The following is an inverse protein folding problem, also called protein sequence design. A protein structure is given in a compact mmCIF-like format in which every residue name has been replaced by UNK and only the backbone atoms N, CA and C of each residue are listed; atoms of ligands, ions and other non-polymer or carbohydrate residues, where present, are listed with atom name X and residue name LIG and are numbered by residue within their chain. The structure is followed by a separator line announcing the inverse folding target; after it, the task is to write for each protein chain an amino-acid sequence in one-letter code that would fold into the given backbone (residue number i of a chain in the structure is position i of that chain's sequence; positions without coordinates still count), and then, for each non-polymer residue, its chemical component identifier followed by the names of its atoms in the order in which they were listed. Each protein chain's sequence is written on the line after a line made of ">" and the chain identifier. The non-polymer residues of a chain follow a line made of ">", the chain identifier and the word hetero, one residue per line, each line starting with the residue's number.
data_IF_199893542654
#
_entry.id   IF_199893542654
#
_cell.length_a   1.000
_cell.length_b   1.000
_cell.length_c   1.000
_cell.angle_alpha   90.00
_cell.angle_beta   90.00
_cell.angle_gamma   90.00
#
_symmetry.space_group_name_H-M   'P 1'
#
loop_
_entity.id
_entity.type
_entity.pdbx_description
1 polymer ?
#
# COMPACT_ATOMS: atom_id res chain seq x y z
N UNK A 1 -10.46 -6.82 -27.89
CA UNK A 1 -11.57 -5.96 -27.76
C UNK A 1 -12.62 -7.37 -27.43
N UNK A 2 -13.13 -7.46 -28.87
CA UNK A 2 -14.37 -8.65 -28.71
C UNK A 2 -14.35 -10.29 -28.05
N UNK A 3 -13.08 -10.79 -28.51
CA UNK A 3 -12.75 -11.99 -27.35
C UNK A 3 -12.86 -11.69 -25.71
N UNK A 4 -12.10 -10.08 -25.07
CA UNK A 4 -12.29 -9.89 -23.91
C UNK A 4 -13.44 -9.60 -23.35
N UNK A 5 -14.64 -8.70 -24.30
CA UNK A 5 -15.61 -8.59 -23.83
C UNK A 5 -16.83 -10.05 -23.46
N UNK A 6 -16.76 -10.76 -24.62
CA UNK A 6 -17.39 -12.09 -24.31
C UNK A 6 -16.92 -13.02 -23.02
N UNK A 7 -15.36 -13.35 -22.75
CA UNK A 7 -15.12 -13.68 -21.40
C UNK A 7 -15.06 -12.76 -20.14
N UNK A 8 -15.62 -11.38 -20.20
CA UNK A 8 -16.15 -10.68 -19.30
C UNK A 8 -17.71 -11.08 -19.14
N UNK A 9 -18.05 -10.51 -19.86
CA UNK A 9 -19.56 -11.23 -19.89
C UNK A 9 -20.32 -12.70 -19.72
N UNK A 10 -19.39 -13.64 -19.88
CA UNK A 10 -19.54 -14.80 -19.27
C UNK A 10 -18.76 -15.08 -17.68
N UNK A 11 -18.03 -14.39 -17.25
CA UNK A 11 -17.85 -14.13 -15.89
C UNK A 11 -18.75 -13.43 -15.12
N UNK A 12 -19.86 -12.53 -15.53
CA UNK A 12 -20.78 -12.08 -15.20
C UNK A 12 -22.16 -12.82 -14.49
N UNK A 13 -22.25 -13.30 -15.90
CA UNK A 13 -23.44 -14.25 -15.79
C UNK A 13 -23.08 -15.21 -14.92
N UNK A 14 -21.94 -16.04 -14.93
CA UNK A 14 -21.52 -17.07 -14.10
C UNK A 14 -21.86 -16.99 -12.50
N UNK A 15 -21.23 -15.13 -12.43
CA UNK A 15 -20.99 -14.93 -10.81
C UNK A 15 -22.54 -14.45 -10.58
N UNK A 16 -23.46 -14.06 -11.22
CA UNK A 16 -24.69 -13.95 -11.18
C UNK A 16 -25.62 -15.19 -10.52
N UNK A 17 -25.24 -16.10 -11.58
CA UNK A 17 -25.84 -17.25 -11.46
C UNK A 17 -24.80 -18.15 -9.74
N UNK A 18 -24.43 -18.06 -9.41
CA UNK A 18 -23.66 -18.36 -8.77
C UNK A 18 -24.03 -17.88 -6.99
N UNK A 19 -24.47 -16.51 -7.17
CA UNK A 19 -24.84 -15.91 -6.23
C UNK A 19 -26.56 -16.25 -5.99
N UNK A 20 -27.20 -16.02 -7.20
CA UNK A 20 -28.92 -16.33 -6.84
C UNK A 20 -29.06 -17.78 -7.03
N UNK A 21 -27.94 -18.61 -6.63
CA UNK A 21 -28.21 -19.87 -5.72
C UNK A 21 -28.21 -19.99 -4.22
N UNK A 22 -27.56 -18.75 -3.69
CA UNK A 22 -27.04 -18.70 -2.44
C UNK A 22 -28.15 -18.02 -1.54
N UNK A 23 -28.80 -17.33 -2.24
CA UNK A 23 -29.77 -16.10 -1.97
C UNK A 23 -31.36 -16.91 -0.62
N UNK A 24 -30.95 -18.19 -0.12
CA UNK A 24 -32.11 -18.34 0.83
C UNK A 24 -31.62 -18.52 2.04
N UNK A 25 -29.70 -17.65 2.44
CA UNK A 25 -29.47 -17.30 3.38
C UNK A 25 -29.48 -15.37 3.77
N UNK A 26 -30.56 -14.75 3.98
CA UNK A 26 -30.57 -13.79 4.46
C UNK A 26 -29.73 -13.30 5.39
N UNK A 27 -28.36 -13.01 4.39
CA UNK A 27 -27.68 -12.10 5.24
C UNK A 27 -27.18 -11.05 4.28
N UNK A 28 -27.18 -9.58 4.69
CA UNK A 28 -27.09 -8.49 3.62
C UNK A 28 -25.76 -8.57 3.02
N UNK A 29 -25.67 -8.20 1.68
CA UNK A 29 -24.52 -8.37 1.17
C UNK A 29 -23.57 -6.88 1.13
N UNK A 30 -23.89 -6.27 2.04
CA UNK A 30 -23.43 -4.85 2.20
C UNK A 30 -22.30 -4.53 2.71
N UNK A 31 -21.53 -5.59 3.46
CA UNK A 31 -20.42 -5.17 4.58
C UNK A 31 -18.74 -5.79 3.62
N UNK A 32 -18.84 -6.57 2.59
CA UNK A 32 -17.91 -7.27 1.65
C UNK A 32 -16.87 -6.53 1.63
N UNK A 33 -15.77 -5.55 1.86
CA UNK A 33 -15.11 -5.24 1.44
C UNK A 33 -13.32 -5.96 0.94
N UNK A 34 -13.03 -4.92 -0.14
CA UNK A 34 -12.05 -5.92 -0.91
C UNK A 34 -10.93 -5.66 -0.49
N UNK A 35 -9.94 -4.44 0.43
CA UNK A 35 -8.95 -4.58 1.20
C UNK A 35 -8.75 -5.84 1.25
N UNK A 36 -9.38 -7.11 1.78
CA UNK A 36 -8.97 -8.09 2.32
C UNK A 36 -8.57 -8.97 1.43
N UNK A 37 -8.60 -9.00 0.26
CA UNK A 37 -8.24 -10.20 -0.66
C UNK A 37 -6.90 -9.67 -1.38
N UNK A 38 -7.41 -8.32 -2.19
CA UNK A 38 -5.95 -7.08 -2.29
C UNK A 38 -4.94 -7.40 -1.38
N UNK A 39 -5.10 -6.93 -0.05
CA UNK A 39 -4.02 -6.95 1.13
C UNK A 39 -3.43 -8.17 0.96
N UNK A 40 -3.84 -9.42 0.64
CA UNK A 40 -3.57 -10.82 0.72
C UNK A 40 -2.73 -11.23 -0.41
N UNK A 41 -2.61 -10.73 -1.90
CA UNK A 41 -2.29 -11.04 -3.00
C UNK A 41 -1.42 -8.99 -3.00
N UNK A 42 -1.47 -7.91 -2.71
CA UNK A 42 -0.84 -7.15 -3.43
C UNK A 42 0.85 -7.29 -3.33
N UNK A 43 1.21 -7.35 -4.12
CA UNK A 43 2.81 -7.16 -4.43
C UNK A 43 3.01 -6.06 -4.00
N UNK A 44 3.46 -5.41 -3.29
CA UNK A 44 4.13 -4.49 -2.58
C UNK A 44 5.31 -4.34 -3.07
N UNK A 45 6.11 -5.40 -4.26
CA UNK A 45 6.80 -5.28 -4.78
C UNK A 45 6.23 -4.33 -6.31
N UNK A 46 6.65 -3.09 -6.52
CA UNK A 46 5.90 -2.52 -7.75
C UNK A 46 6.87 -3.55 -8.55
N UNK A 47 5.85 -3.58 -9.73
CA UNK A 47 6.72 -4.01 -11.29
C UNK A 47 7.89 -3.92 -11.75
N UNK A 48 8.47 -5.10 -11.22
CA UNK A 48 9.91 -5.09 -12.20
C UNK A 48 9.32 -5.33 -13.62
N UNK A 49 9.14 -4.61 -14.23
CA UNK A 49 9.13 -4.64 -15.84
C UNK A 49 10.39 -5.14 -16.49
N UNK A 50 10.27 -6.38 -16.31
CA UNK A 50 11.24 -7.66 -17.03
C UNK A 50 10.92 -7.38 -18.25
N UNK A 51 10.39 -6.54 -19.38
CA UNK A 51 10.33 -6.49 -20.73
C UNK A 51 11.67 -7.36 -21.39
N UNK A 52 11.46 -8.70 -21.83
CA UNK A 52 12.57 -9.44 -22.44
C UNK A 52 12.64 -8.83 -24.04
N UNK A 53 13.55 -7.97 -24.39
CA UNK A 53 13.83 -7.68 -25.74
C UNK A 53 15.45 -7.58 -25.83
N UNK A 54 16.20 -8.44 -26.87
CA UNK A 54 16.84 -8.80 -26.66
C UNK A 54 18.13 -8.06 -27.09
N UNK A 55 19.57 -7.84 -26.40
CA UNK A 55 20.56 -7.48 -26.23
C UNK A 55 21.12 -6.05 -27.44
N UNK A 56 21.05 -4.98 -26.25
CA UNK A 56 22.77 -4.21 -26.42
C UNK A 56 23.06 -3.41 -25.18
N UNK A 57 23.78 -3.78 -24.86
CA UNK A 57 24.52 -2.48 -23.96
C UNK A 57 24.02 -1.35 -23.19
N UNK A 58 23.44 -1.43 -22.35
CA UNK A 58 23.77 -0.08 -21.14
C UNK A 58 23.00 -0.29 -19.82
N UNK A 59 23.76 -0.11 -18.76
CA UNK A 59 23.36 -0.09 -17.42
C UNK A 59 22.22 0.71 -17.10
N UNK A 60 20.94 0.10 -16.92
CA UNK A 60 20.04 0.27 -16.13
C UNK A 60 20.10 0.41 -14.58
N UNK A 61 19.89 1.36 -13.85
CA UNK A 61 19.99 1.47 -12.31
C UNK A 61 18.87 1.18 -11.84
N UNK A 62 18.47 0.54 -10.63
CA UNK A 62 17.39 0.71 -10.49
C UNK A 62 16.42 2.32 -10.40
N UNK A 63 15.39 1.99 -10.71
CA UNK A 63 14.65 3.35 -10.96
C UNK A 63 14.53 3.95 -9.52
N UNK A 64 15.60 4.76 -9.12
CA UNK A 64 14.92 5.97 -8.40
C UNK A 64 14.58 6.43 -9.47
N UNK A 65 13.19 7.20 -9.42
CA UNK A 65 12.10 8.16 -9.55
C UNK A 65 13.03 9.18 -9.67
N UNK A 66 13.97 9.75 -10.53
CA UNK A 66 14.66 10.99 -10.80
C UNK A 66 13.25 11.89 -11.32
N UNK A 67 13.03 12.60 -10.97
CA UNK A 67 12.05 13.72 -10.60
C UNK A 67 12.64 14.93 -11.83
N UNK A 68 13.75 14.30 -11.65
CA UNK A 68 14.75 15.58 -12.60
C UNK A 68 14.42 14.34 -14.47
N UNK A 69 14.50 13.56 -14.45
CA UNK A 69 14.75 12.70 -15.79
C UNK A 69 12.95 12.48 -16.62
N UNK A 70 11.88 13.09 -15.55
CA UNK A 70 10.37 12.85 -16.09
C UNK A 70 10.26 14.63 -16.65
N UNK A 71 11.13 15.58 -16.42
CA UNK A 71 10.58 16.84 -17.00
C UNK A 71 11.14 16.53 -18.72
N UNK A 72 10.48 15.97 -19.02
CA UNK A 72 9.87 16.27 -20.58
C UNK A 72 9.88 17.69 -21.38
N UNK A 73 11.17 17.74 -22.36
CA UNK A 73 10.98 19.09 -23.33
C UNK A 73 9.39 19.09 -23.95
N UNK A 74 8.71 18.45 -23.62
CA UNK A 74 7.29 18.12 -24.23
C UNK A 74 6.73 18.56 -23.34
N UNK A 75 5.44 19.04 -24.38
CA UNK A 75 4.18 20.09 -23.55
C UNK A 75 2.81 19.14 -24.08
N UNK A 76 1.80 18.10 -23.57
CA UNK A 76 1.07 17.72 -23.76
C UNK A 76 0.31 17.09 -22.66
N UNK A 77 -0.53 15.69 -22.67
CA UNK A 77 -1.39 15.54 -21.99
C UNK A 77 -1.31 13.55 -22.21
N UNK A 78 -2.07 13.18 -21.23
CA UNK A 78 -2.14 11.63 -21.39
C UNK A 78 -3.63 10.92 -20.42
N UNK A 79 -4.15 10.83 -21.17
CA UNK A 79 -5.33 9.98 -20.20
C UNK A 79 -5.28 8.36 -20.04
N UNK A 80 -4.87 7.59 -19.07
CA UNK A 80 -4.31 6.47 -18.50
C UNK A 80 -6.33 6.07 -18.08
N UNK A 81 -6.80 4.80 -18.27
CA UNK A 81 -7.67 3.88 -17.90
C UNK A 81 -6.69 2.43 -17.48
N UNK A 82 -7.08 2.57 -16.36
CA UNK A 82 -6.61 1.25 -15.79
C UNK A 82 -7.93 0.89 -15.34
N UNK A 83 -7.88 -0.61 -15.43
CA UNK A 83 -9.23 -1.93 -14.88
C UNK A 83 -8.59 -2.86 -14.05
N UNK A 84 -9.07 -3.20 -12.93
CA UNK A 84 -8.65 -4.10 -12.18
C UNK A 84 -10.00 -5.16 -11.80
N UNK A 85 -10.53 -6.20 -12.53
CA UNK A 85 -11.64 -7.35 -11.83
C UNK A 85 -11.45 -8.39 -11.17
N UNK A 86 -11.08 -8.29 -9.97
CA UNK A 86 -10.69 -9.39 -9.06
C UNK A 86 -12.53 -10.33 -8.81
N UNK A 87 -12.22 -11.81 -8.68
CA UNK A 87 -13.37 -12.68 -8.31
C UNK A 87 -12.56 -13.98 -7.56
N UNK A 88 -13.43 -14.01 -6.34
CA UNK A 88 -12.63 -15.28 -5.55
C UNK A 88 -14.07 -16.04 -4.77
N UNK A 89 -13.52 -17.28 -4.68
CA UNK A 89 -13.67 -18.26 -3.51
C UNK A 89 -13.14 -18.60 -2.38
N UNK A 90 -13.78 -18.27 -0.99
CA UNK A 90 -12.75 -19.00 -0.26
C UNK A 90 -13.24 -19.69 1.02
N UNK A 91 -13.45 -20.63 0.97
CA UNK A 91 -13.52 -21.85 2.05
C UNK A 91 -13.04 -21.94 2.90
N UNK A 92 -13.63 -21.86 4.47
CA UNK A 92 -12.64 -21.88 5.78
C UNK A 92 -13.19 -22.20 6.73
N UNK A 93 -12.63 -22.31 7.97
CA UNK A 93 -13.47 -22.73 9.14
C UNK A 93 -12.95 -21.26 10.09
N UNK A 94 -13.80 -21.25 11.37
CA UNK A 94 -14.05 -20.13 12.11
C UNK A 94 -12.60 -20.67 13.37
N UNK A 95 -12.18 -21.86 12.65
CA UNK A 95 -11.05 -22.13 13.99
C UNK A 95 -9.75 -22.72 13.22
N UNK A 96 -8.67 -22.87 13.86
CA UNK A 96 -7.21 -23.48 13.07
C UNK A 96 -7.69 -24.68 13.33
N UNK A 97 -6.72 -25.78 12.22
CA UNK A 97 -6.75 -26.91 12.11
C UNK A 97 -5.93 -27.53 13.56
N UNK A 98 -5.19 -26.58 14.48
CA UNK A 98 -4.93 -27.39 16.11
C UNK A 98 -5.43 -26.95 16.64
N UNK A 99 -6.51 -26.44 16.73
CA UNK A 99 -7.94 -25.92 18.21
C UNK A 99 -9.40 -27.23 17.40
N UNK A 100 -9.28 -27.56 15.99
CA UNK A 100 -10.59 -28.27 16.15
C UNK A 100 -11.14 -29.35 16.78
N UNK A 101 -10.42 -29.61 18.57
CA UNK A 101 -10.63 -30.76 18.95
C UNK A 101 -11.76 -29.89 20.32
N UNK A 102 -12.07 -28.26 19.91
CA UNK A 102 -13.54 -27.84 20.36
C UNK A 102 -14.51 -27.86 19.29
N UNK A 103 -15.97 -27.99 20.28
CA UNK A 103 -16.98 -28.50 19.75
C UNK A 103 -17.74 -27.08 18.97
N UNK A 104 -17.01 -26.25 18.63
CA UNK A 104 -17.02 -25.06 17.82
C UNK A 104 -16.94 -24.50 16.54
N UNK A 105 -16.40 -25.55 15.74
CA UNK A 105 -16.00 -24.94 14.50
C UNK A 105 -17.28 -25.14 13.68
N UNK A 106 -17.12 -24.20 12.85
CA UNK A 106 -18.33 -23.64 11.84
C UNK A 106 -17.27 -23.61 10.47
N UNK A 107 -17.80 -24.55 9.53
CA UNK A 107 -17.00 -24.31 8.06
C UNK A 107 -18.06 -23.27 7.65
N UNK A 108 -17.40 -22.17 6.91
CA UNK A 108 -18.11 -21.05 6.08
C UNK A 108 -17.32 -20.54 5.05
N UNK A 109 -18.21 -19.89 3.78
CA UNK A 109 -17.71 -19.55 2.75
C UNK A 109 -17.88 -18.13 2.35
N UNK A 110 -16.83 -17.45 1.57
CA UNK A 110 -17.19 -16.11 1.26
C UNK A 110 -16.61 -16.04 -0.36
N UNK A 111 -17.72 -15.55 -0.89
CA UNK A 111 -17.46 -15.64 -2.62
C UNK A 111 -17.47 -13.83 -2.54
N UNK A 112 -16.38 -13.29 -2.88
CA UNK A 112 -15.95 -11.68 -3.43
C UNK A 112 -15.98 -11.75 -4.63
N UNK A 113 -16.44 -10.67 -5.42
CA UNK A 113 -16.01 -10.33 -6.67
C UNK A 113 -16.10 -8.37 -6.58
N UNK A 114 -15.01 -7.68 -7.09
CA UNK A 114 -14.66 -6.53 -7.26
C UNK A 114 -14.61 -6.18 -8.50
N UNK A 115 -14.67 -4.65 -8.70
CA UNK A 115 -14.15 -4.25 -9.78
C UNK A 115 -13.95 -3.07 -9.68
N UNK A 116 -12.36 -2.42 -9.57
CA UNK A 116 -11.49 -1.37 -9.95
C UNK A 116 -11.33 -0.56 -11.11
N UNK A 117 -11.56 0.78 -11.70
CA UNK A 117 -11.30 1.15 -12.61
C UNK A 117 -11.35 2.45 -11.99
N UNK A 118 -9.97 2.99 -12.31
CA UNK A 118 -8.92 4.02 -12.64
C UNK A 118 -8.91 4.83 -13.70
N UNK A 119 -9.04 6.12 -13.78
CA UNK A 119 -8.65 7.13 -14.84
C UNK A 119 -7.58 8.17 -14.09
N UNK A 120 -6.19 7.90 -15.13
CA UNK A 120 -5.72 9.27 -14.53
C UNK A 120 -5.69 9.98 -15.87
N UNK A 121 -5.78 11.05 -15.41
CA UNK A 121 -5.41 12.57 -16.30
C UNK A 121 -3.83 12.80 -16.06
N UNK A 122 -3.04 12.89 -17.20
CA UNK A 122 -1.76 13.73 -16.48
C UNK A 122 -1.59 15.02 -17.52
N UNK A 123 -1.27 15.96 -17.41
CA UNK A 123 -0.93 16.83 -18.38
C UNK A 123 0.49 17.78 -17.77
N UNK A 124 1.30 17.65 -18.41
CA UNK A 124 2.37 18.35 -19.16
C UNK A 124 2.14 20.08 -19.50
N UNK A 125 1.77 20.71 -19.02
CA UNK A 125 1.18 22.26 -19.53
C UNK A 125 2.66 23.04 -19.96
N UNK A 126 3.67 22.85 -19.45
CA UNK A 126 4.57 23.55 -19.92
C UNK A 126 6.00 22.82 -19.72
N UNK A 127 6.95 22.82 -19.96
CA UNK A 127 8.36 22.31 -19.48
C UNK A 127 8.78 22.46 -17.99
N UNK A 128 7.27 22.89 -17.49
CA UNK A 128 8.03 23.37 -15.76
C UNK A 128 6.68 23.18 -14.97
N UNK A 129 5.38 22.87 -15.74
CA UNK A 129 4.84 22.87 -14.55
C UNK A 129 3.64 21.82 -15.77
N UNK A 130 3.60 20.41 -14.54
CA UNK A 130 2.38 19.77 -14.67
C UNK A 130 1.32 19.72 -13.37
N UNK A 131 0.40 19.23 -14.56
CA UNK A 131 -0.89 18.96 -12.96
C UNK A 131 -1.30 17.39 -13.65
N UNK A 132 -1.86 16.60 -12.63
CA UNK A 132 -2.02 15.36 -12.54
C UNK A 132 -3.63 15.26 -11.79
N UNK A 133 -4.63 14.31 -12.36
CA UNK A 133 -5.92 13.92 -11.34
C UNK A 133 -6.23 12.45 -11.62
N UNK A 134 -6.22 11.91 -10.62
CA UNK A 134 -6.86 9.82 -10.55
C UNK A 134 -8.37 10.44 -10.15
N UNK A 135 -9.02 9.21 -10.64
CA UNK A 135 -10.41 9.08 -9.79
C UNK A 135 -10.37 7.39 -9.66
N UNK A 136 -11.01 6.89 -9.45
CA UNK A 136 -11.84 5.71 -9.22
C UNK A 136 -13.10 5.71 -9.41
N UNK A 137 -13.37 3.90 -9.19
CA UNK A 137 -14.76 3.97 -9.44
C UNK A 137 -14.83 2.02 -8.90
N UNK A 138 -15.46 1.88 -7.85
CA UNK A 138 -15.23 0.52 -7.22
C UNK A 138 -16.55 0.09 -7.67
N UNK A 139 -16.81 -1.35 -7.24
CA UNK A 139 -17.74 -2.79 -7.41
C UNK A 139 -17.56 -3.15 -6.49
N UNK A 140 -18.88 -3.27 -5.25
CA UNK A 140 -20.12 -3.12 -5.47
C UNK A 140 -20.66 -1.65 -5.46
N UNK A 141 -19.82 -0.79 -4.52
CA UNK A 141 -20.56 0.27 -4.01
C UNK A 141 -20.98 1.14 -5.07
N UNK A 142 -20.24 1.48 -6.80
CA UNK A 142 -20.40 2.68 -7.41
C UNK A 142 -20.04 3.46 -6.82
N UNK A 143 -19.02 3.40 -6.09
CA UNK A 143 -18.78 5.12 -5.25
C UNK A 143 -17.46 5.80 -6.24
N UNK A 144 -17.83 6.86 -6.67
CA UNK A 144 -16.61 7.80 -7.19
C UNK A 144 -15.80 8.62 -5.97
N UNK A 145 -14.69 8.19 -6.40
CA UNK A 145 -13.80 8.46 -5.67
C UNK A 145 -12.36 9.68 -6.65
N UNK A 146 -12.62 10.99 -5.56
CA UNK A 146 -11.05 11.03 -6.41
C UNK A 146 -9.51 10.90 -5.55
N UNK A 147 -9.10 9.67 -5.94
CA UNK A 147 -7.97 9.19 -5.38
C UNK A 147 -6.94 10.36 -5.03
N UNK A 148 -6.52 10.94 -6.22
CA UNK A 148 -5.24 11.88 -5.85
C UNK A 148 -5.81 13.28 -7.02
N UNK A 149 -5.11 14.55 -6.73
CA UNK A 149 -4.99 15.59 -7.58
C UNK A 149 -3.91 16.92 -7.28
N UNK A 150 -3.35 16.88 -8.15
CA UNK A 150 -2.03 17.64 -7.68
C UNK A 150 -1.52 17.97 -9.00
N UNK A 151 -0.87 19.26 -8.46
CA UNK A 151 0.00 20.08 -9.68
C UNK A 151 1.47 20.15 -9.04
N UNK A 152 2.37 19.84 -10.08
CA UNK A 152 3.95 20.36 -9.75
C UNK A 152 4.69 21.44 -10.35
N UNK A 153 5.70 22.01 -9.93
CA UNK A 153 5.86 23.26 -10.76
C UNK A 153 7.68 22.75 -10.50
N UNK A 154 8.37 23.17 -11.43
CA UNK A 154 9.96 23.21 -11.50
C UNK A 154 10.48 24.60 -11.72
N UNK A 155 11.31 25.12 -10.69
CA UNK A 155 11.92 26.19 -10.98
C UNK A 155 13.34 26.03 -11.26
N UNK A 156 13.45 26.09 -12.37
CA UNK A 156 14.91 25.56 -12.98
C UNK A 156 16.03 24.62 -12.48
N UNK A 157 15.16 23.89 -11.57
CA UNK A 157 16.43 22.94 -10.98
C UNK A 157 16.71 23.29 -9.89
N UNK A 158 16.81 24.64 -9.44
CA UNK A 158 16.77 25.29 -8.34
C UNK A 158 15.47 24.85 -7.04
N UNK A 159 14.34 24.55 -7.50
CA UNK A 159 13.13 23.90 -6.35
C UNK A 159 12.28 23.61 -7.30
N UNK A 160 11.61 22.51 -6.71
CA UNK A 160 10.50 21.32 -7.21
C UNK A 160 9.75 21.39 -6.50
N UNK A 161 8.50 22.13 -6.49
CA UNK A 161 6.78 22.87 -5.62
C UNK A 161 6.50 21.50 -6.29
N UNK A 162 5.20 20.49 -5.24
CA UNK A 162 4.10 19.38 -5.48
C UNK A 162 2.96 20.40 -4.20
N UNK A 163 2.20 20.40 -4.77
CA UNK A 163 0.80 20.97 -4.26
C UNK A 163 -0.60 20.45 -4.65
N UNK A 164 -1.50 19.97 -3.83
CA UNK A 164 -2.40 19.49 -3.99
C UNK A 164 -2.91 18.23 -2.94
N UNK A 165 -3.87 17.22 -3.12
CA UNK A 165 -4.58 16.31 -2.29
C UNK A 165 -3.74 15.02 -3.09
N UNK A 166 -3.19 14.69 -1.98
CA UNK A 166 -1.95 12.96 -1.81
C UNK A 166 -1.34 12.93 -1.21
N UNK A 167 -1.15 11.45 -0.67
CA UNK A 167 -0.25 10.75 0.30
C UNK A 167 1.09 10.92 -0.23
N UNK A 168 1.94 11.97 0.98
CA UNK A 168 3.41 11.66 1.14
C UNK A 168 3.78 10.43 1.66
N UNK A 169 5.14 10.13 1.68
CA UNK A 169 5.42 8.80 2.07
C UNK A 169 7.08 9.36 2.51
N UNK A 170 7.87 8.62 3.79
CA UNK A 170 8.81 8.79 3.89
C UNK A 170 9.84 7.68 4.59
N UNK A 171 8.72 6.47 4.44
CA UNK A 171 9.53 5.29 4.56
C UNK A 171 9.98 4.42 3.50
N UNK A 172 11.11 3.69 4.18
CA UNK A 172 11.67 2.47 3.44
C UNK A 172 10.47 0.82 3.45
N UNK A 173 9.93 0.73 4.51
CA UNK A 173 9.79 -0.59 4.50
C UNK A 173 8.28 -1.12 3.52
N UNK A 174 8.21 -2.12 3.50
CA UNK A 174 7.51 -2.52 2.16
C UNK A 174 6.50 -3.48 2.69
N UNK A 175 6.85 -3.84 3.98
CA UNK A 175 5.88 -5.06 4.94
C UNK A 175 4.85 -3.98 5.40
N UNK A 176 5.44 -3.38 6.22
CA UNK A 176 5.23 -2.42 6.95
C UNK A 176 5.12 -0.95 6.96
N UNK A 177 4.07 -0.69 6.34
CA UNK A 177 3.87 1.27 6.06
C UNK A 177 3.60 2.09 7.43
N UNK A 178 4.68 1.68 8.30
CA UNK A 178 4.00 2.30 9.54
C UNK A 178 5.05 3.44 9.74
N UNK A 179 6.35 3.39 8.89
CA UNK A 179 7.51 4.48 8.46
C UNK A 179 7.18 5.42 8.05
N UNK A 180 6.16 5.37 6.95
CA UNK A 180 5.41 6.57 6.71
C UNK A 180 4.29 6.78 7.77
N UNK A 181 5.59 8.33 8.22
CA UNK A 181 4.96 8.94 9.39
C UNK A 181 3.93 10.04 8.93
N UNK A 182 3.50 10.21 7.85
CA UNK A 182 2.36 11.00 7.22
C UNK A 182 1.42 10.21 6.72
N UNK A 183 1.35 9.28 6.46
CA UNK A 183 0.18 8.49 6.53
C UNK A 183 -0.70 8.08 7.78
N UNK A 184 -0.51 8.44 8.61
CA UNK A 184 -0.63 8.37 10.02
C UNK A 184 -1.52 9.69 10.84
N UNK A 185 -2.31 10.59 9.70
CA UNK A 185 -2.71 11.57 10.04
C UNK A 185 -4.07 11.33 10.58
N UNK A 186 -4.35 11.88 11.73
CA UNK A 186 -5.74 11.80 12.35
C UNK A 186 -6.74 11.42 11.39
N UNK A 187 -7.86 10.59 11.32
CA UNK A 187 -8.69 10.94 10.69
C UNK A 187 -10.29 11.04 10.76
N UNK A 188 -11.21 11.63 10.62
CA UNK A 188 -12.18 11.64 10.66
C UNK A 188 -13.06 11.37 10.07
N UNK A 189 -13.02 9.58 10.53
CA UNK A 189 -14.21 8.63 10.04
C UNK A 189 -14.24 9.22 8.35
N UNK A 190 -13.82 9.52 7.65
CA UNK A 190 -14.09 9.47 6.16
C UNK A 190 -12.49 9.78 6.05
N UNK A 191 -12.12 8.20 4.73
CA UNK A 191 -10.96 8.25 4.45
C UNK A 191 -10.59 9.23 2.90
N UNK A 192 -9.58 9.70 3.10
CA UNK A 192 -9.63 10.99 2.32
C UNK A 192 -7.73 11.18 2.18
N UNK A 193 -7.07 11.38 1.15
CA UNK A 193 -5.36 11.55 1.09
C UNK A 193 -5.67 13.40 1.58
N UNK A 194 -4.38 13.72 2.60
CA UNK A 194 -4.30 15.15 2.56
C UNK A 194 -3.91 15.96 1.73
N UNK A 195 -4.32 17.24 1.48
CA UNK A 195 -4.12 18.45 1.15
C UNK A 195 -2.34 18.78 1.49
N UNK A 196 -1.83 18.47 1.19
CA UNK A 196 -0.05 18.33 0.80
C UNK A 196 0.62 19.27 0.10
N UNK A 197 1.46 20.64 0.53
CA UNK A 197 2.42 21.36 -0.10
C UNK A 197 4.10 20.55 0.05
N UNK A 198 4.48 20.26 -0.76
CA UNK A 198 5.87 19.62 -1.04
C UNK A 198 7.00 20.75 -1.37
N UNK A 199 7.84 20.88 -1.12
CA UNK A 199 9.03 21.94 -1.87
C UNK A 199 10.73 20.67 -1.78
N UNK A 200 11.02 20.68 -2.46
CA UNK A 200 12.43 19.61 -2.69
C UNK A 200 13.40 20.57 -3.11
N UNK A 201 14.57 20.75 -2.32
CA UNK A 201 15.97 21.78 -2.91
C UNK A 201 16.95 21.00 -3.12
N UNK A 202 17.57 20.81 -4.02
CA UNK A 202 18.85 19.83 -4.61
C UNK A 202 19.57 21.09 -3.64
N UNK A 203 20.57 20.14 -3.07
CA UNK A 203 21.80 20.42 -2.09
C UNK A 203 22.80 19.78 -1.77
N UNK A 204 23.57 19.81 -3.27
CA UNK A 204 25.05 19.01 -3.41
C UNK A 204 25.26 17.32 -3.73
N UNK A 205 25.51 16.51 -2.32
CA UNK A 205 25.22 15.61 -2.82
C UNK A 205 24.00 14.52 -2.22
N UNK A 206 22.72 15.62 -2.33
CA UNK A 206 21.57 15.64 -1.49
C UNK A 206 20.45 16.15 -1.85
N UNK A 207 19.38 16.56 -0.94
CA UNK A 207 18.30 17.48 -0.69
C UNK A 207 17.59 17.89 0.27
N UNK A 208 17.16 19.17 0.85
CA UNK A 208 16.31 19.63 1.49
C UNK A 208 14.88 19.29 1.20
N UNK A 209 13.80 18.84 1.85
CA UNK A 209 12.16 18.70 1.46
C UNK A 209 11.75 19.59 2.73
N UNK A 210 10.94 20.32 2.48
CA UNK A 210 9.79 20.91 3.16
C UNK A 210 8.53 20.50 3.19
N UNK A 211 7.77 20.54 4.09
CA UNK A 211 6.38 19.59 4.10
C UNK A 211 5.47 20.38 4.87
N UNK A 212 4.34 20.76 4.27
CA UNK A 212 3.25 21.23 5.17
C UNK A 212 1.99 20.58 4.71
N UNK A 213 1.16 20.00 5.13
CA UNK A 213 -0.22 19.44 5.15
C UNK A 213 -1.07 19.90 6.04
N UNK A 214 -2.65 19.20 5.65
CA UNK A 214 -3.26 19.32 5.97
C UNK A 214 -3.83 18.07 6.72
N UNK A 215 -4.55 17.78 8.13
CA UNK A 215 -4.74 16.32 8.40
C UNK A 215 -5.91 15.92 7.31
N UNK A 216 -5.73 14.08 6.98
CA UNK A 216 -6.34 13.44 6.12
C UNK A 216 -8.06 13.94 6.54
N UNK A 217 -9.45 13.83 5.75
CA UNK A 217 -10.18 13.80 5.90
C UNK A 217 -10.49 15.11 6.05
N UNK A 218 -9.95 16.22 6.15
CA UNK A 218 -10.83 17.44 6.28
C UNK A 218 -10.67 17.68 5.33
N UNK A 219 -12.44 18.48 5.51
CA UNK A 219 -13.28 19.47 4.30
C UNK A 219 -14.31 18.11 3.74
N UNK A 220 -13.84 17.01 4.17
CA UNK A 220 -15.56 16.22 3.63
C UNK A 220 -16.47 16.14 4.23
N UNK A 221 -16.46 16.28 5.25
CA UNK A 221 -17.98 16.41 5.68
C UNK A 221 -18.29 18.08 6.11
N UNK A 222 -17.95 18.88 4.88
CA UNK A 222 -18.57 19.86 4.48
C UNK A 222 -17.59 21.30 5.54
N UNK A 223 -17.09 21.03 6.58
CA UNK A 223 -16.44 21.91 7.21
C UNK A 223 -15.29 22.57 6.82
N UNK A 224 -15.31 23.00 5.82
CA UNK A 224 -14.30 24.09 5.25
C UNK A 224 -14.47 25.04 5.69
N UNK A 225 -15.65 25.83 6.57
CA UNK A 225 -15.00 26.71 6.89
C UNK A 225 -13.94 26.61 8.31
N UNK A 226 -13.66 25.67 8.62
CA UNK A 226 -13.16 25.44 10.65
C UNK A 226 -11.83 24.82 10.15
N UNK A 227 -10.96 25.18 9.31
CA UNK A 227 -9.46 24.82 9.46
C UNK A 227 -8.72 25.65 10.53
N UNK A 228 -8.31 24.39 11.66
CA UNK A 228 -7.66 25.14 12.72
C UNK A 228 -6.27 25.16 12.95
N UNK A 229 -5.15 26.06 13.39
CA UNK A 229 -3.67 25.79 13.08
C UNK A 229 -3.73 24.57 13.68
N UNK A 230 -3.95 23.76 14.86
CA UNK A 230 -3.30 22.65 14.91
C UNK A 230 -3.95 21.49 14.19
N UNK A 231 -4.87 21.61 13.25
CA UNK A 231 -4.80 21.05 11.67
C UNK A 231 -4.11 20.83 10.59
N UNK A 232 -2.57 21.67 11.30
CA UNK A 232 -1.32 21.63 10.08
C UNK A 232 -0.25 20.94 10.64
N UNK A 233 0.19 20.15 9.85
CA UNK A 233 1.24 19.04 9.62
C UNK A 233 2.19 20.48 9.34
N UNK A 234 3.37 20.22 9.62
CA UNK A 234 4.76 20.77 9.52
C UNK A 234 5.98 19.52 9.25
N UNK A 235 6.63 19.40 7.63
CA UNK A 235 7.77 18.42 8.00
C UNK A 235 8.94 19.18 7.23
N UNK A 236 10.32 18.74 8.14
CA UNK A 236 11.20 18.85 7.56
C UNK A 236 12.29 17.85 7.31
N UNK A 237 12.62 17.51 5.86
CA UNK A 237 13.74 16.09 5.59
C UNK A 237 14.76 16.42 4.99
N UNK A 238 15.63 15.61 5.32
CA UNK A 238 17.21 16.05 4.47
C UNK A 238 17.29 14.50 3.99
N UNK A 239 18.24 14.08 2.91
CA UNK A 239 18.13 13.25 2.31
C UNK A 239 19.64 13.29 1.70
N UNK A 240 20.45 12.35 1.94
CA UNK A 240 21.88 12.67 1.46
C UNK A 240 22.00 11.25 1.07
N UNK A 241 22.72 11.17 -0.43
CA UNK A 241 23.11 10.04 -1.62
C UNK A 241 24.03 10.15 -1.86
N UNK A 242 24.52 9.20 -1.64
CA UNK A 242 26.25 8.55 -1.46
C UNK A 242 26.35 7.26 -2.43
N UNK A 243 26.92 6.94 -3.35
CA UNK A 243 27.25 5.76 -4.18
C UNK A 243 26.87 4.53 -3.17
N UNK A 244 27.21 4.45 -2.19
CA UNK A 244 27.26 3.00 -1.40
C UNK A 244 26.11 3.24 -0.49
N UNK A 245 25.85 4.89 0.27
CA UNK A 245 23.94 4.41 1.20
C UNK A 245 23.60 5.79 0.95
N UNK A 246 22.34 5.89 1.18
CA UNK A 246 21.31 6.64 1.07
C UNK A 246 20.88 6.71 2.34
N UNK A 247 20.73 7.89 3.36
CA UNK A 247 20.36 8.26 4.47
C UNK A 247 19.45 9.49 4.61
N UNK A 248 18.25 9.40 5.28
CA UNK A 248 16.80 10.52 5.33
C UNK A 248 16.62 10.67 6.76
N UNK A 249 17.05 11.99 7.17
CA UNK A 249 16.77 12.16 8.90
C UNK A 249 15.44 13.61 8.26
N UNK A 250 14.30 13.14 8.94
CA UNK A 250 13.10 13.91 8.82
C UNK A 250 12.91 14.13 10.44
N UNK A 251 12.04 15.32 10.54
CA UNK A 251 10.84 15.66 11.67
C UNK A 251 9.28 16.30 11.35
N UNK A 252 8.88 15.73 11.73
CA UNK A 252 7.14 16.06 11.33
C UNK A 252 6.55 16.25 12.47
N UNK A 253 5.57 17.43 12.77
CA UNK A 253 5.43 17.93 13.77
C UNK A 253 3.54 18.69 13.34
N UNK A 254 2.46 18.22 14.20
CA UNK A 254 1.41 18.56 14.10
C UNK A 254 0.69 18.39 15.67
N UNK A 255 0.30 19.35 15.75
CA UNK A 255 -0.38 19.74 17.87
C UNK A 255 -1.23 18.25 17.84
N UNK A 256 -2.04 17.72 17.28
CA UNK A 256 -2.81 16.55 17.32
C UNK A 256 -2.01 15.04 17.33
N UNK A 257 -0.42 15.32 17.33
CA UNK A 257 0.53 13.81 17.02
C UNK A 257 1.47 14.15 17.88
N UNK A 258 2.07 13.35 18.49
CA UNK A 258 3.27 13.24 18.52
C UNK A 258 4.40 14.15 18.15
N UNK A 259 5.20 14.95 18.40
CA UNK A 259 6.47 15.13 17.39
C UNK A 259 7.25 14.16 17.12
N UNK A 260 7.53 13.55 15.71
CA UNK A 260 7.72 12.35 15.34
C UNK A 260 9.57 12.85 14.39
N UNK A 261 10.63 12.07 14.89
CA UNK A 261 11.60 11.92 14.11
C UNK A 261 12.09 10.56 13.38
N UNK A 262 12.34 10.51 12.15
CA UNK A 262 12.80 9.62 11.29
C UNK A 262 14.41 9.64 11.18
N UNK A 263 14.61 8.50 11.04
CA UNK A 263 16.20 7.99 10.40
C UNK A 263 16.09 6.68 9.60
N UNK A 264 16.36 7.10 8.27
CA UNK A 264 16.31 5.89 7.40
C UNK A 264 17.46 5.78 6.64
N UNK A 265 18.24 4.85 6.63
CA UNK A 265 19.59 4.55 5.83
C UNK A 265 19.02 2.99 4.88
N UNK A 266 19.39 3.31 3.15
CA UNK A 266 19.85 2.14 2.43
C UNK A 266 20.81 2.01 1.87
N UNK A 267 21.10 1.25 1.68
CA UNK A 267 22.49 0.00 0.69
C UNK A 267 22.20 -1.02 0.08
N UNK A 268 22.97 -0.98 -1.08
CA UNK A 268 22.72 -2.48 -1.98
C UNK A 268 24.66 -3.13 -1.49
N UNK A 269 24.01 -4.24 -1.34
CA UNK A 269 25.25 -5.06 -1.43
C UNK A 269 25.11 -5.94 -1.91
N UNK A 270 26.80 -6.26 -2.97
CA UNK A 270 26.61 -7.00 -4.12
C UNK A 270 25.83 -6.90 -5.50
N UNK A 271 25.51 -5.80 -5.64
CA UNK A 271 24.79 -5.12 -6.45
C UNK A 271 23.35 -5.82 -6.89
N UNK A 272 22.80 -6.71 -5.72
CA UNK A 272 21.30 -7.18 -5.50
C UNK A 272 20.90 -7.20 -4.16
N UNK A 273 21.41 -7.21 -3.17
CA UNK A 273 21.17 -7.08 -2.11
C UNK A 273 20.59 -5.76 -1.16
N UNK A 274 19.20 -5.25 -1.59
CA UNK A 274 19.09 -4.28 -1.01
C UNK A 274 19.42 -4.49 0.32
N UNK A 275 19.43 -3.44 1.50
CA UNK A 275 19.65 -3.37 3.28
C UNK A 275 18.82 -2.29 3.32
N UNK A 276 18.19 -2.09 4.13
CA UNK A 276 17.56 -1.19 4.45
C UNK A 276 17.51 -1.34 6.57
N UNK A 277 17.52 -0.20 6.90
CA UNK A 277 17.30 0.52 8.65
C UNK A 277 16.51 1.82 8.65
N UNK A 278 15.24 1.60 9.36
CA UNK A 278 14.59 2.85 10.01
C UNK A 278 14.05 3.16 11.28
N UNK A 279 14.37 4.04 11.53
CA UNK A 279 14.24 4.61 12.99
C UNK A 279 13.61 5.32 13.33
N UNK A 280 12.57 5.73 14.17
CA UNK A 280 11.68 6.35 14.91
C UNK A 280 11.70 7.00 16.43
N UNK A 281 11.90 7.71 16.65
CA UNK A 281 11.17 8.45 18.07
C UNK A 281 10.23 9.21 17.98
N UNK A 282 9.45 9.06 18.65
CA UNK A 282 7.62 9.97 18.87
C UNK A 282 7.40 10.46 20.32
N UNK A 283 7.88 12.09 20.32
CA UNK A 283 7.16 12.59 21.75
C UNK A 283 6.07 12.97 21.91
N UNK A 284 5.45 12.55 22.74
CA UNK A 284 4.08 13.12 23.17
C UNK A 284 4.20 14.29 23.41
N UNK A 285 3.14 15.29 22.71
CA UNK A 285 2.78 16.82 22.98
C UNK A 285 1.95 17.32 24.31
N UNK A 286 1.78 16.01 24.87
CA UNK A 286 0.67 16.45 26.52
C UNK A 286 1.66 16.31 27.58
N UNK A 287 1.52 17.31 28.30
CA UNK A 287 2.45 17.05 29.66
C UNK A 287 2.15 16.52 30.59
N UNK A 288 1.55 15.28 30.63
CA UNK A 288 1.33 14.27 31.47
C UNK A 288 1.93 12.97 31.41
N UNK A 289 3.32 13.10 31.57
CA UNK A 289 4.26 12.03 31.43
C UNK A 289 4.10 10.47 30.81
N UNK A 290 4.64 10.68 29.66
CA UNK A 290 4.98 9.82 29.00
C UNK A 290 6.29 9.63 28.46
N UNK A 291 7.45 8.96 28.46
CA UNK A 291 8.76 8.93 27.97
C UNK A 291 8.82 9.10 26.41
N UNK A 292 9.73 9.18 25.73
CA UNK A 292 10.05 9.19 24.13
C UNK A 292 9.93 7.37 23.89
N UNK A 293 9.00 7.13 22.59
CA UNK A 293 8.78 5.88 22.38
C UNK A 293 9.61 5.60 21.07
N UNK A 294 10.00 4.71 21.30
CA UNK A 294 11.05 4.55 20.21
C UNK A 294 10.14 3.19 18.81
N UNK A 295 10.41 3.26 17.69
CA UNK A 295 10.01 1.99 17.24
C UNK A 295 11.07 1.63 15.83
N UNK A 296 11.78 1.13 15.17
CA UNK A 296 12.39 0.86 14.38
C UNK A 296 12.36 -0.54 13.46
N UNK A 297 12.96 -0.62 12.39
CA UNK A 297 12.32 -1.47 11.55
C UNK A 297 14.12 -1.67 10.80
N UNK A 298 14.57 -2.97 10.34
CA UNK A 298 15.80 -3.16 9.76
C UNK A 298 15.33 -4.81 8.93
N UNK A 299 15.66 -4.38 7.58
CA UNK A 299 15.21 -5.36 6.27
C UNK A 299 16.77 -5.87 5.56
N UNK A 300 16.25 -6.78 4.59
CA UNK A 300 17.02 -7.07 3.34
C UNK A 300 15.62 -7.19 2.27
N UNK A 301 15.96 -6.97 0.92
CA UNK A 301 15.59 -7.72 0.15
C UNK A 301 16.33 -8.26 -1.05
N UNK A 302 16.37 -9.27 -1.62
CA UNK A 302 17.43 -9.83 -2.26
C UNK A 302 17.00 -10.67 -3.97
N UNK A 303 17.46 -10.76 -5.03
CA UNK A 303 17.20 -11.38 -5.84
C UNK A 303 17.74 -12.50 -6.08
N UNK A 304 18.12 -13.65 -5.85
CA UNK A 304 18.55 -14.92 -5.73
C UNK A 304 18.63 -15.75 -7.37
N UNK A 305 19.30 -16.53 -8.08
CA UNK A 305 19.03 -17.04 -8.85
C UNK A 305 18.94 -16.38 -10.47
N UNK A 306 19.95 -15.51 -10.43
CA UNK A 306 18.88 -14.58 -11.45
C UNK A 306 17.75 -14.25 -11.84
N UNK A 307 17.02 -13.68 -10.59
CA UNK A 307 15.74 -12.92 -10.46
C UNK A 307 14.42 -14.08 -10.44
N UNK A 308 14.97 -15.35 -10.11
CA UNK A 308 14.12 -16.24 -9.86
C UNK A 308 13.66 -16.18 -8.29
N UNK A 309 14.30 -16.38 -7.33
CA UNK A 309 13.83 -15.73 -6.41
C UNK A 309 14.46 -14.68 -5.77
N UNK A 310 13.01 -14.19 -5.17
CA UNK A 310 13.12 -13.03 -4.26
C UNK A 310 12.39 -12.96 -2.80
N UNK A 311 14.07 -12.40 -2.23
CA UNK A 311 13.39 -13.04 -0.51
C UNK A 311 13.39 -11.47 -0.01
N UNK A 312 11.84 -11.13 0.53
CA UNK A 312 12.04 -9.83 1.58
C UNK A 312 11.98 -10.55 3.06
N UNK A 313 13.04 -9.95 3.89
CA UNK A 313 13.08 -9.97 5.37
C UNK A 313 13.17 -9.00 5.95
N UNK A 314 12.24 -8.80 7.18
CA UNK A 314 11.89 -7.72 7.69
C UNK A 314 11.80 -7.79 9.68
N UNK A 315 12.43 -7.26 10.42
CA UNK A 315 12.07 -6.85 11.80
C UNK A 315 11.79 -5.56 11.60
N UNK A 316 10.62 -5.81 12.48
CA UNK A 316 10.43 -4.34 13.32
C UNK A 316 9.59 -4.06 14.54
N UNK A 317 9.73 -3.38 15.29
CA UNK A 317 9.29 -3.06 16.62
C UNK A 317 8.70 -1.98 16.69
N UNK A 318 7.75 -1.80 17.27
CA UNK A 318 6.36 -0.38 17.53
C UNK A 318 6.24 -0.23 18.76
N UNK A 319 7.34 0.87 19.34
CA UNK A 319 6.91 1.20 20.43
C UNK A 319 5.70 1.49 20.64
N UNK A 320 5.32 2.38 19.43
CA UNK A 320 3.87 3.55 19.90
C UNK A 320 2.41 2.11 19.77
N UNK A 321 1.70 2.90 20.93
CA UNK A 321 0.35 2.36 20.14
C UNK A 321 -0.49 3.72 19.51
N UNK A 322 -0.74 3.25 18.42
CA UNK A 322 -1.94 4.11 17.91
C UNK A 322 -3.07 3.78 17.60
N UNK A 323 -3.71 4.35 19.15
CA UNK A 323 -5.35 4.41 18.38
C UNK A 323 -5.65 5.32 17.31
N UNK A 324 -6.68 4.82 16.66
CA UNK A 324 -7.61 5.37 15.80
C UNK A 324 -8.90 5.70 16.81
N UNK A 325 -8.33 7.33 17.17
CA UNK A 325 -9.17 7.98 18.21
C UNK A 325 -10.52 8.52 17.32
N UNK A 326 -11.14 7.30 17.36
CA UNK A 326 -12.75 7.59 16.82
C UNK A 326 -13.56 8.42 17.92
N UNK A 327 -14.15 9.46 17.66
CA UNK A 327 -14.87 10.53 18.36
C UNK A 327 -16.45 9.58 18.39
N UNK A 328 -16.38 8.93 19.97
CA UNK A 328 -17.67 8.21 19.78
C UNK A 328 -18.68 9.13 20.95
N UNK A 329 -19.99 9.05 20.92
CA UNK A 329 -20.80 9.66 21.72
C UNK A 329 -20.31 9.28 23.07
N UNK A 330 -20.00 8.55 23.75
CA UNK A 330 -18.91 8.38 24.50
C UNK A 330 -17.25 8.63 25.19
N UNK A 331 -16.82 9.19 24.19
CA UNK A 331 -15.87 9.90 24.17
C UNK A 331 -14.84 9.30 22.84
N UNK A 332 -13.45 9.94 23.35
CA UNK A 332 -12.73 8.42 22.05
C UNK A 332 -12.14 7.34 22.84
N UNK A 333 -12.21 6.45 21.48
CA UNK A 333 -12.18 4.98 21.85
C UNK A 333 -10.58 4.71 20.97
N UNK A 334 -10.23 3.54 21.52
CA UNK A 334 -8.52 3.28 20.81
C UNK A 334 -8.44 1.76 20.64
N UNK A 335 -8.83 1.54 19.49
CA UNK A 335 -8.06 0.20 18.54
C UNK A 335 -6.81 0.23 17.89
N UNK A 336 -6.72 -1.11 17.84
CA UNK A 336 -5.23 -1.77 17.66
C UNK A 336 -5.44 -1.86 16.09
N UNK A 337 -5.39 -1.83 15.00
CA UNK A 337 -5.76 -1.76 13.52
C UNK A 337 -4.11 -2.73 12.87
N UNK A 338 -4.58 -4.02 12.37
CA UNK A 338 -3.45 -4.26 11.56
C UNK A 338 -3.59 -3.29 10.50
N UNK A 339 -2.27 -2.74 9.78
CA UNK A 339 -0.76 -3.49 10.46
C UNK A 339 -0.30 -3.09 11.51
N UNK A 340 -0.52 -2.04 11.93
CA UNK A 340 -0.07 -0.76 13.74
C UNK A 340 -0.43 -1.68 14.75
N UNK A 341 0.63 -3.08 14.79
CA UNK A 341 0.36 -3.74 16.33
C UNK A 341 1.72 -3.39 17.12
N UNK A 342 1.70 -3.29 18.31
CA UNK A 342 2.40 -2.97 19.12
C UNK A 342 3.58 -4.43 18.95
N UNK A 343 4.79 -3.85 19.65
CA UNK A 343 5.80 -4.52 19.81
C UNK A 343 6.84 -5.47 18.61
N UNK A 344 7.20 -6.08 19.08
CA UNK A 344 8.14 -6.96 17.84
C UNK A 344 7.14 -7.99 17.10
N UNK A 345 7.32 -7.35 15.43
CA UNK A 345 7.01 -7.81 14.70
C UNK A 345 8.25 -8.27 13.53
N UNK A 346 7.68 -9.62 12.66
CA UNK A 346 8.98 -10.05 11.32
C UNK A 346 7.93 -10.28 10.48
N UNK A 347 8.59 -9.62 9.26
CA UNK A 347 8.01 -10.16 7.63
C UNK A 347 8.84 -11.17 7.33
N UNK A 348 8.53 -12.47 6.76
CA UNK A 348 9.32 -13.45 5.52
C UNK A 348 8.35 -13.28 4.27
N UNK A 349 8.98 -12.66 3.36
CA UNK A 349 8.18 -12.74 1.89
C UNK A 349 9.11 -13.49 1.06
N UNK A 350 8.63 -14.67 0.15
CA UNK A 350 9.36 -15.63 -0.86
C UNK A 350 8.60 -15.55 -2.07
N UNK A 351 8.95 -15.19 -2.91
CA UNK A 351 8.74 -15.09 -4.18
C UNK A 351 9.45 -16.09 -5.33
N UNK A 352 9.46 -17.02 -5.72
CA UNK A 352 9.69 -18.00 -6.43
C UNK A 352 9.42 -18.24 -8.22
N UNK A 353 9.59 -17.64 -9.29
CA UNK A 353 9.51 -18.09 -10.55
C UNK A 353 10.12 -19.34 -11.41
N UNK A 354 9.39 -19.92 -11.17
CA UNK A 354 9.28 -21.58 -11.65
C UNK A 354 9.88 -21.77 -13.25
N UNK A 355 10.69 -22.72 -13.30
CA UNK A 355 11.05 -23.14 -14.76
C UNK A 355 9.74 -23.03 -15.33
N UNK A 356 8.51 -23.52 -15.29
CA UNK A 356 7.07 -23.23 -15.78
C UNK A 356 6.66 -22.08 -16.19
N UNK A 357 6.55 -22.14 -17.35
CA UNK A 357 5.84 -20.73 -17.70
C UNK A 357 4.74 -20.25 -17.40
N UNK A 358 4.85 -18.95 -16.90
CA UNK A 358 3.49 -18.49 -15.77
C UNK A 358 3.13 -18.84 -14.56
N UNK A 359 4.14 -20.00 -13.79
CA UNK A 359 3.72 -20.42 -12.64
C UNK A 359 4.58 -19.53 -11.84
N UNK A 360 4.16 -18.81 -10.87
CA UNK A 360 4.86 -18.40 -9.75
C UNK A 360 4.57 -18.74 -8.41
N UNK A 361 5.35 -18.94 -7.74
CA UNK A 361 5.33 -19.57 -6.04
C UNK A 361 4.92 -18.58 -5.80
N UNK A 362 4.45 -18.11 -4.23
CA UNK A 362 4.96 -17.34 -3.16
C UNK A 362 4.21 -17.84 -1.62
N UNK A 363 5.24 -17.65 -0.57
CA UNK A 363 4.67 -17.56 0.77
C UNK A 363 4.96 -16.05 1.36
N UNK A 364 3.70 -15.75 2.21
CA UNK A 364 3.92 -14.47 3.14
C UNK A 364 3.86 -14.55 4.63
N UNK A 365 4.76 -14.32 5.30
CA UNK A 365 4.33 -15.18 6.58
C UNK A 365 5.34 -13.66 7.45
N UNK A 366 3.76 -13.47 8.29
CA UNK A 366 4.11 -12.08 9.73
C UNK A 366 3.48 -12.99 11.09
N UNK A 367 5.02 -12.47 11.42
CA UNK A 367 4.70 -13.27 13.11
C UNK A 367 4.83 -11.68 14.13
N UNK A 368 3.96 -11.47 15.16
CA UNK A 368 3.92 -10.87 16.21
C UNK A 368 4.67 -11.86 17.53
N UNK A 369 5.64 -11.37 18.32
CA UNK A 369 5.93 -12.32 19.30
C UNK A 369 5.27 -11.70 20.51
N UNK A 370 5.13 -10.39 20.72
CA UNK A 370 4.13 -9.81 21.25
C UNK A 370 2.93 -10.60 22.10
N UNK A 371 2.30 -10.58 21.11
CA UNK A 371 0.88 -11.58 21.13
C UNK A 371 0.91 -13.00 20.84
N UNK A 372 2.29 -13.33 20.64
CA UNK A 372 2.31 -14.93 20.03
C UNK A 372 1.23 -15.20 19.00
N UNK A 373 1.80 -15.01 18.07
CA UNK A 373 0.50 -14.80 16.53
C UNK A 373 1.47 -14.69 15.04
N UNK A 374 0.70 -14.86 14.27
CA UNK A 374 1.14 -15.13 13.19
C UNK A 374 0.29 -14.98 12.28
N UNK A 375 0.52 -14.86 10.88
CA UNK A 375 -0.44 -15.12 9.55
C UNK A 375 1.01 -15.67 8.59
N UNK A 376 0.37 -16.87 8.04
CA UNK A 376 1.07 -17.52 6.78
C UNK A 376 0.24 -17.33 5.49
N UNK A 377 0.80 -17.37 4.78
CA UNK A 377 -0.49 -17.47 3.44
C UNK A 377 0.54 -18.02 2.22
N UNK A 378 0.93 -19.37 2.30
CA UNK A 378 1.66 -20.00 1.29
C UNK A 378 0.50 -19.92 -0.19
N UNK A 379 1.32 -19.71 -1.57
CA UNK A 379 0.32 -19.82 -2.82
C UNK A 379 1.02 -19.97 -3.89
N UNK A 380 0.29 -20.19 -4.87
CA UNK A 380 0.75 -20.76 -6.35
C UNK A 380 0.17 -19.54 -6.89
N UNK A 381 0.61 -18.62 -7.90
CA UNK A 381 0.57 -17.54 -8.87
C UNK A 381 0.19 -18.55 -10.67
N UNK A 382 -0.65 -18.36 -11.11
CA UNK A 382 -0.81 -18.67 -12.91
C UNK A 382 -0.85 -17.36 -13.68
N UNK A 383 -0.32 -17.10 -14.45
CA UNK A 383 -0.71 -16.46 -15.80
C UNK A 383 -0.29 -16.52 -16.97
N UNK A 384 -1.50 -17.39 -17.06
CA UNK A 384 -2.10 -17.58 -18.40
C UNK A 384 -1.68 -16.18 -19.31
N UNK A 385 -1.86 -15.08 -19.35
CA UNK A 385 -2.23 -13.77 -19.99
C UNK A 385 -1.27 -12.72 -19.10
N UNK A 386 -1.09 -11.76 -19.43
CA UNK A 386 -0.35 -10.72 -19.13
C UNK A 386 -1.09 -9.96 -18.04
N UNK A 387 -2.38 -9.77 -18.40
CA UNK A 387 -3.19 -9.46 -18.07
C UNK A 387 -4.33 -10.42 -16.82
N UNK A 388 -3.82 -11.40 -17.22
CA UNK A 388 -4.97 -12.35 -16.47
C UNK A 388 -4.17 -13.30 -15.30
N UNK A 389 -4.31 -13.27 -14.10
CA UNK A 389 -3.59 -13.88 -13.22
C UNK A 389 -4.32 -14.54 -12.38
N UNK A 390 -4.29 -16.41 -11.92
CA UNK A 390 -5.37 -16.93 -11.15
C UNK A 390 -4.40 -17.45 -10.08
N UNK A 391 -4.89 -16.70 -8.98
CA UNK A 391 -4.28 -17.63 -7.72
C UNK A 391 -5.03 -18.66 -6.81
N UNK A 392 -4.25 -19.52 -6.48
CA UNK A 392 -4.45 -20.44 -5.17
C UNK A 392 -3.92 -20.40 -3.81
N UNK A 393 -4.38 -20.00 -2.70
CA UNK A 393 -3.46 -19.35 -1.64
C UNK A 393 -4.18 -20.49 -0.43
N UNK A 394 -3.42 -20.59 0.81
CA UNK A 394 -4.09 -21.07 2.26
C UNK A 394 -3.18 -20.50 3.11
N UNK A 395 -4.49 -19.27 3.09
CA UNK A 395 -3.99 -18.64 4.16
C UNK A 395 -4.64 -19.01 5.83
N UNK A 396 -3.10 -18.68 6.57
CA UNK A 396 -3.35 -19.18 8.05
C UNK A 396 -3.29 -18.76 8.99
N UNK A 397 -3.65 -18.20 10.04
CA UNK A 397 -3.41 -17.76 11.39
C UNK A 397 -3.10 -18.74 12.33
N UNK A 398 -1.38 -18.83 12.81
CA UNK A 398 -1.08 -19.72 13.72
C UNK A 398 -0.61 -18.71 15.03
N UNK A 399 -0.69 -19.52 16.54
CA UNK A 399 -0.67 -18.56 17.39
C UNK A 399 -1.53 -18.78 18.68
N UNK A 400 -1.55 -17.69 20.12
CA UNK A 400 -2.43 -17.47 20.68
C UNK A 400 -3.91 -16.75 20.16
N UNK A 401 -5.01 -17.37 20.23
CA UNK A 401 -6.22 -16.89 20.17
C UNK A 401 -6.90 -15.70 20.40
N UNK A 402 -5.89 -14.88 21.61
CA UNK A 402 -6.51 -14.00 21.85
C UNK A 402 -5.06 -12.46 21.44
N UNK A 403 -4.36 -12.98 20.63
CA UNK A 403 -3.09 -12.27 19.71
C UNK A 403 -3.70 -11.44 18.49
N UNK A 404 -3.32 -10.73 18.30
CA UNK A 404 -3.74 -9.71 16.90
C UNK A 404 -4.08 -9.98 15.80
N UNK A 405 -2.84 -11.13 15.20
CA UNK A 405 -3.61 -11.43 14.09
C UNK A 405 -4.56 -12.41 13.80
N UNK A 406 -5.31 -12.76 15.31
CA UNK A 406 -6.53 -13.98 15.19
C UNK A 406 -7.64 -13.04 15.51
N UNK A 407 -7.19 -12.02 16.22
CA UNK A 407 -8.58 -10.75 16.64
C UNK A 407 -8.67 -9.81 15.23
N UNK A 408 -7.77 -9.53 14.82
CA UNK A 408 -7.74 -8.80 13.75
C UNK A 408 -7.29 -9.22 11.65
N UNK A 409 -8.13 -10.34 12.05
CA UNK A 409 -7.83 -10.61 10.41
C UNK A 409 -8.58 -10.10 9.69
N UNK A 410 -7.90 -9.73 8.69
CA UNK A 410 -9.08 -9.43 7.26
C UNK A 410 -10.47 -10.07 6.35
N UNK A 411 -10.18 -11.39 7.00
CA UNK A 411 -11.57 -12.37 6.87
C UNK A 411 -12.38 -11.69 7.22
N UNK A 412 -13.37 -11.15 6.86
CA UNK A 412 -14.58 -10.73 7.30
C UNK A 412 -15.56 -12.04 8.58
N UNK A 413 -15.21 -13.21 8.62
CA UNK A 413 -15.75 -14.49 9.20
C UNK A 413 -14.89 -14.40 10.23
N UNK A 414 -13.75 -13.93 9.99
CA UNK A 414 -12.29 -13.92 11.01
C UNK A 414 -12.21 -15.51 11.03
N UNK A 415 -11.61 -15.93 9.81
CA UNK A 415 -11.70 -17.44 9.77
C UNK A 415 -10.13 -17.02 9.78
N UNK A 416 -9.60 -18.30 10.39
CA UNK A 416 -7.97 -18.37 10.92
C UNK A 416 -7.47 -19.16 10.12
N UNK A 417 -8.28 -20.78 9.38
CA UNK A 417 -7.79 -20.87 8.37
C UNK A 417 -8.59 -21.00 6.86
N UNK A 418 -8.11 -20.71 5.53
CA UNK A 418 -8.76 -20.88 4.49
C UNK A 418 -8.48 -21.37 3.49
N UNK A 419 -8.74 -21.72 2.15
CA UNK A 419 -8.53 -22.16 1.02
C UNK A 419 -8.85 -20.90 -0.06
N UNK A 420 -8.04 -19.96 -0.21
CA UNK A 420 -8.66 -19.07 -1.53
C UNK A 420 -7.98 -19.07 -2.85
N UNK A 421 -9.16 -19.52 -3.36
CA UNK A 421 -9.33 -19.30 -5.13
C UNK A 421 -9.06 -17.96 -5.37
N UNK A 422 -8.50 -17.51 -6.27
CA UNK A 422 -9.01 -15.72 -6.76
C UNK A 422 -8.42 -16.05 -8.41
N UNK A 423 -9.16 -14.69 -9.24
CA UNK A 423 -9.15 -14.75 -10.32
C UNK A 423 -8.81 -13.15 -10.78
N UNK A 424 -7.71 -12.54 -11.40
CA UNK A 424 -7.78 -11.44 -11.46
C UNK A 424 -7.44 -10.65 -12.98
N UNK A 425 -8.22 -10.28 -13.35
CA UNK A 425 -7.89 -9.51 -14.65
C UNK A 425 -7.59 -7.97 -14.31
N UNK A 426 -6.41 -7.81 -14.83
CA UNK A 426 -6.43 -6.28 -14.82
C UNK A 426 -5.24 -5.56 -16.00
N UNK A 427 -5.57 -4.35 -16.22
CA UNK A 427 -4.72 -4.05 -17.44
C UNK A 427 -4.84 -2.65 -17.28
N UNK A 428 -3.99 -2.05 -17.87
CA UNK A 428 -3.87 -0.15 -18.57
C UNK A 428 -3.82 -0.11 -19.75
N UNK A 429 -4.74 0.96 -20.20
CA UNK A 429 -4.68 1.28 -21.66
C UNK A 429 -3.88 3.24 -21.54
N UNK A 430 -2.75 3.76 -22.16
CA UNK A 430 -2.76 4.99 -22.08
C UNK A 430 -2.87 5.45 -23.58
N UNK A 431 -3.77 6.46 -23.72
CA UNK A 431 -3.67 7.28 -24.73
C UNK A 431 -2.84 8.76 -24.13
N UNK A 432 -2.04 8.49 -25.11
CA UNK A 432 -1.30 9.90 -24.92
C UNK A 432 -0.98 11.27 -25.95
N UNK A 433 -0.87 12.09 -26.32
CA UNK A 433 -0.86 13.46 -27.09
C UNK A 433 0.45 14.84 -26.76
N UNK A 434 1.66 14.71 -26.90
CA UNK A 434 2.55 15.29 -26.49
C UNK A 434 3.07 15.70 -27.91
N UNK A 435 3.83 17.01 -28.18
CA UNK A 435 4.66 17.94 -28.75
C UNK A 435 5.97 18.68 -27.94
N UNK A 436 6.59 18.25 -29.05
CA UNK A 436 8.17 18.84 -28.43
C UNK A 436 7.77 20.38 -27.95
N UNK A 437 8.47 21.37 -27.24
CA UNK A 437 8.69 22.65 -27.20
C UNK A 437 9.52 23.09 -27.90
N UNK A 438 8.71 24.07 -28.77
CA UNK A 438 10.38 24.79 -29.60
C UNK A 438 10.85 25.99 -28.92
#
# INVERSE_FOLDING_TARGET
>A
MKKLFFIFNILIITTYLFAQENSDSSVPLDDVTIESIDDLFNDTSSEVNTSTEENSDRSEQPETLSVLDDLKEETGGSLTVKYAFAAGFSPGWSESPWYWENEDETFTKVVGADLTSDFIFDFQLTPRLRAYQSFSIDFPSYEFEIDSFWAEYNLSNMAFFKLGQYAESWGLSGNYNYTNLLSRLPEDGSGGDPYTFRMNLPLGLGGLQLLTMVRSGWGIDGDIENLEAGDLGYGIKYNFAYPSVDVNVGFFYQELMPLRTIVTAKTTLFDSTELFLQGLVSVPNQTDMEDAVFSGSVGLVDDFLKDKLTVNLEYFYNGEVYTVVEETDSGWTEDETSPFIKGHNTAFNLYYNTSLRNINLFSRFLYNFSSNTGKWAPGVRFKPYNDLSVYLSVPIVVGDRDGTYYSSNYDEKNRPFSVTLAITLSGSQKFAQYKKFN
#
